data_IF_896389795337
#
_entry.id   IF_896389795337
#
_cell.length_a   1.000
_cell.length_b   1.000
_cell.length_c   1.000
_cell.angle_alpha   90.00
_cell.angle_beta   90.00
_cell.angle_gamma   90.00
#
_symmetry.space_group_name_H-M   'P 1'
#
loop_
_entity.id
_entity.type
_entity.pdbx_description
1 polymer ?
#
# COMPACT_ATOMS: atom_id res chain seq x y z
N UNK A 1 -4.40 -5.00 6.02
CA UNK A 1 -4.22 -3.85 6.90
C UNK A 1 -2.38 -4.27 7.78
N UNK A 2 -2.09 -5.44 7.52
CA UNK A 2 -0.77 -5.65 8.07
C UNK A 2 0.26 -4.77 7.52
N UNK A 3 0.40 -4.84 6.35
CA UNK A 3 1.23 -4.18 5.81
C UNK A 3 1.09 -2.52 5.64
N UNK A 4 -0.28 -2.01 5.63
CA UNK A 4 -0.14 -0.30 6.10
C UNK A 4 0.50 -0.09 7.49
N UNK A 5 0.14 -1.21 8.54
CA UNK A 5 0.63 -1.30 9.73
C UNK A 5 1.66 -1.00 10.33
N UNK A 6 2.55 -2.16 9.15
CA UNK A 6 4.45 -2.13 9.04
C UNK A 6 4.64 -0.82 8.93
N UNK A 7 4.21 -0.36 7.71
CA UNK A 7 4.30 1.09 6.86
C UNK A 7 4.07 2.18 7.95
N UNK A 8 2.98 2.88 8.62
CA UNK A 8 2.86 3.54 9.14
C UNK A 8 3.83 3.53 10.63
N UNK A 9 3.88 2.34 11.15
CA UNK A 9 4.70 1.90 12.30
C UNK A 9 6.48 2.54 11.74
N UNK A 10 6.64 2.38 11.30
CA UNK A 10 8.16 2.98 10.24
C UNK A 10 8.20 3.98 9.91
N UNK A 11 7.46 4.60 9.22
CA UNK A 11 7.40 6.39 9.29
C UNK A 11 7.21 6.77 10.45
N UNK A 12 6.61 6.69 11.85
CA UNK A 12 6.09 7.06 12.75
C UNK A 12 7.87 7.27 13.86
N UNK A 13 8.25 5.72 13.53
CA UNK A 13 9.83 5.51 14.63
C UNK A 13 10.68 5.74 13.52
N UNK A 14 11.30 6.04 12.42
CA UNK A 14 12.36 6.12 11.55
C UNK A 14 11.99 7.70 10.99
N UNK A 15 11.48 8.10 9.97
CA UNK A 15 11.91 9.30 9.05
C UNK A 15 11.09 10.54 9.81
N UNK A 16 10.03 10.16 10.99
CA UNK A 16 8.79 11.01 11.55
C UNK A 16 10.07 12.14 12.88
N UNK A 17 10.74 10.54 13.23
CA UNK A 17 11.60 11.17 14.43
C UNK A 17 13.12 11.65 14.13
N UNK A 18 13.29 11.66 13.10
CA UNK A 18 14.41 12.19 12.27
C UNK A 18 14.26 13.51 11.81
N UNK A 19 12.47 13.98 12.23
CA UNK A 19 12.55 15.37 11.60
C UNK A 19 12.12 15.20 9.82
N UNK A 20 12.37 14.25 9.12
CA UNK A 20 12.57 14.58 7.71
C UNK A 20 10.63 14.65 7.39
N UNK A 21 10.75 16.19 6.80
CA UNK A 21 9.42 16.37 6.07
C UNK A 21 9.01 15.88 5.27
N UNK A 22 9.36 15.09 4.68
CA UNK A 22 8.49 14.24 3.61
C UNK A 22 7.92 13.17 4.19
N UNK A 23 8.17 12.50 5.31
CA UNK A 23 7.72 11.71 5.82
C UNK A 23 5.50 12.25 6.41
N UNK A 24 6.05 13.17 6.45
CA UNK A 24 4.67 14.24 7.17
C UNK A 24 3.75 13.81 5.95
N UNK A 25 4.38 15.09 5.27
CA UNK A 25 3.38 14.84 3.37
C UNK A 25 2.74 13.73 2.90
N UNK A 26 3.68 12.47 3.31
CA UNK A 26 3.24 10.85 2.75
C UNK A 26 2.55 10.67 3.94
N UNK A 27 2.67 10.68 5.14
CA UNK A 27 1.62 10.40 5.99
C UNK A 27 -0.22 11.34 5.33
N UNK A 28 0.81 12.53 5.53
CA UNK A 28 -0.77 13.30 4.73
C UNK A 28 -1.54 12.75 3.72
N UNK A 29 -0.83 12.74 2.72
CA UNK A 29 -1.49 11.95 1.32
C UNK A 29 -2.16 10.51 1.37
N UNK A 30 -1.44 9.96 2.33
CA UNK A 30 -1.99 8.65 3.04
C UNK A 30 -3.09 8.50 3.61
N UNK A 31 -3.69 9.61 4.50
CA UNK A 31 -4.68 9.73 5.18
C UNK A 31 -5.45 10.14 4.13
N UNK A 32 -5.51 11.33 3.01
CA UNK A 32 -6.09 11.61 2.75
C UNK A 32 -6.70 10.49 1.67
N UNK A 33 -5.72 9.82 1.22
CA UNK A 33 -6.34 8.54 0.58
C UNK A 33 -7.16 7.42 1.16
N UNK A 34 -6.71 6.96 2.08
CA UNK A 34 -7.38 6.46 3.18
C UNK A 34 -8.61 6.52 3.43
N UNK A 35 -8.46 7.69 4.10
CA UNK A 35 -10.31 8.12 4.68
C UNK A 35 -10.76 8.76 3.41
N UNK A 36 -10.15 9.07 2.58
CA UNK A 36 -11.11 9.54 1.15
C UNK A 36 -11.44 8.52 0.35
N UNK A 37 -11.52 7.28 0.69
CA UNK A 37 -11.69 6.07 0.12
C UNK A 37 -12.69 5.62 0.65
N UNK A 38 -13.26 6.01 1.87
CA UNK A 38 -14.87 6.12 2.33
C UNK A 38 -15.63 6.79 1.84
N UNK A 39 -15.13 7.68 0.65
CA UNK A 39 -16.24 8.32 0.28
C UNK A 39 -16.70 7.49 -1.14
N UNK A 40 -15.97 6.46 -1.51
CA UNK A 40 -16.71 5.36 -2.75
C UNK A 40 -17.67 4.87 -2.35
N UNK A 41 -18.10 4.93 -1.09
CA UNK A 41 -19.27 4.34 -1.20
C UNK A 41 -20.72 5.03 -1.42
N UNK A 42 -20.30 6.19 -1.28
CA UNK A 42 -21.54 7.13 -1.78
C UNK A 42 -22.50 7.26 -2.99
N UNK A 43 -21.21 6.87 -4.24
CA UNK A 43 -21.11 6.40 -5.22
C UNK A 43 -22.21 5.34 -5.68
N UNK A 44 -22.51 4.39 -4.86
CA UNK A 44 -23.37 3.34 -5.10
C UNK A 44 -24.66 3.38 -4.26
N UNK A 45 -24.40 4.54 -3.77
CA UNK A 45 -26.00 4.94 -2.64
C UNK A 45 -26.03 3.60 -1.92
N UNK A 46 -25.00 2.87 -1.21
CA UNK A 46 -24.60 1.92 0.05
C UNK A 46 -24.04 3.00 0.97
N UNK A 47 -23.94 3.36 2.18
CA UNK A 47 -23.30 3.96 3.48
C UNK A 47 -23.37 3.15 4.45
N UNK A 48 -21.97 2.25 4.67
CA UNK A 48 -22.08 1.59 5.65
C UNK A 48 -21.69 2.44 6.76
N UNK A 49 -22.18 2.18 8.05
CA UNK A 49 -22.71 2.63 9.42
C UNK A 49 -21.13 2.39 10.23
N UNK A 50 -21.07 0.84 10.17
CA UNK A 50 -19.82 0.80 10.69
C UNK A 50 -18.61 1.60 10.25
N UNK A 51 -18.54 1.26 9.03
CA UNK A 51 -17.21 1.72 8.27
C UNK A 51 -17.40 3.60 8.96
N UNK A 52 -18.12 4.06 8.53
CA UNK A 52 -18.63 5.50 9.21
C UNK A 52 -18.68 5.49 10.66
N UNK A 53 -18.70 4.76 11.22
CA UNK A 53 -18.45 5.41 12.97
C UNK A 53 -16.98 5.28 12.95
N UNK A 54 -16.36 3.78 12.53
CA UNK A 54 -14.61 4.03 12.82
C UNK A 54 -13.84 4.66 12.39
N UNK A 55 -14.25 5.40 10.98
CA UNK A 55 -13.54 6.59 9.79
C UNK A 55 -14.20 7.71 11.21
N UNK A 56 -15.39 8.41 11.87
CA UNK A 56 -15.30 9.25 12.51
C UNK A 56 -14.44 8.96 13.90
N UNK A 57 -14.92 8.23 14.48
CA UNK A 57 -13.78 7.83 15.34
C UNK A 57 -12.45 7.90 15.46
N UNK A 58 -11.65 7.25 14.25
CA UNK A 58 -10.23 7.30 13.63
C UNK A 58 -9.79 8.80 13.47
N UNK A 59 -10.80 9.32 12.65
CA UNK A 59 -10.17 10.76 11.72
C UNK A 59 -9.64 11.72 12.98
N UNK A 60 -10.23 11.74 14.34
CA UNK A 60 -9.68 13.30 15.24
C UNK A 60 -8.29 12.50 15.80
N UNK A 61 -7.87 11.21 15.68
CA UNK A 61 -7.02 10.28 16.11
C UNK A 61 -5.65 10.60 14.68
N UNK A 62 -5.79 10.86 13.56
CA UNK A 62 -4.98 10.79 12.37
C UNK A 62 -5.24 12.53 12.51
N UNK A 63 -6.19 13.26 12.37
CA UNK A 63 -5.81 14.88 12.89
C UNK A 63 -4.72 14.82 14.06
N UNK A 64 -5.10 14.47 14.88
CA UNK A 64 -4.06 14.59 16.11
C UNK A 64 -2.73 14.39 16.14
N UNK A 65 -2.54 12.91 15.26
CA UNK A 65 -1.14 12.52 14.49
C UNK A 65 -0.60 13.39 13.63
N UNK A 66 -0.85 14.14 12.92
CA UNK A 66 -0.64 15.12 11.82
C UNK A 66 -0.30 16.41 12.51
N UNK A 67 -0.91 17.07 13.29
CA UNK A 67 -0.70 18.46 14.22
C UNK A 67 0.71 17.93 15.35
N UNK A 68 0.75 16.81 15.52
CA UNK A 68 1.59 16.64 16.71
C UNK A 68 2.72 16.58 16.36
N UNK A 69 3.13 15.62 14.88
CA UNK A 69 4.13 15.86 14.05
C UNK A 69 4.14 16.49 13.17
N UNK A 70 3.47 17.44 12.81
CA UNK A 70 4.36 18.99 12.06
C UNK A 70 5.10 20.19 12.42
N UNK A 71 5.30 19.68 13.67
CA UNK A 71 6.01 20.14 14.57
C UNK A 71 7.90 20.49 14.55
N UNK A 72 7.52 18.67 14.24
CA UNK A 72 8.99 17.94 14.22
C UNK A 72 9.00 17.75 12.19
N UNK A 73 8.67 18.01 12.13
CA UNK A 73 8.68 17.92 10.28
C UNK A 73 8.55 19.59 9.52
N UNK A 74 9.22 20.44 10.26
CA UNK A 74 8.64 22.15 9.22
C UNK A 74 8.55 22.27 8.05
N UNK A 75 9.46 21.36 7.35
CA UNK A 75 9.48 21.46 6.01
C UNK A 75 8.55 21.37 4.93
N UNK A 76 8.88 21.77 3.79
CA UNK A 76 7.70 22.25 2.46
C UNK A 76 7.68 21.04 1.99
N UNK A 77 6.91 20.72 0.91
CA UNK A 77 6.80 19.87 0.08
C UNK A 77 8.50 19.74 -1.12
N UNK A 78 8.93 18.78 -0.94
CA UNK A 78 10.54 18.43 -1.80
C UNK A 78 9.88 17.26 -2.49
N UNK A 79 9.97 17.09 -3.96
CA UNK A 79 9.54 16.30 -4.90
C UNK A 79 10.70 15.32 -5.06
N UNK A 80 11.78 15.93 -4.89
CA UNK A 80 13.27 15.62 -5.30
C UNK A 80 13.72 14.22 -4.47
N UNK A 81 14.27 12.98 -4.99
CA UNK A 81 14.39 11.73 -4.33
C UNK A 81 15.35 12.10 -3.64
N UNK A 82 15.50 11.43 -2.18
CA UNK A 82 15.94 11.52 -1.11
C UNK A 82 17.71 10.95 -1.73
N UNK A 83 17.32 9.89 -2.32
CA UNK A 83 18.71 9.25 -2.97
C UNK A 83 18.17 8.79 -4.39
N UNK A 84 19.16 9.05 -5.12
CA UNK A 84 19.57 8.25 -6.49
C UNK A 84 21.00 6.89 -6.53
N UNK A 85 20.83 6.15 -7.04
CA UNK A 85 21.94 5.52 -8.09
C UNK A 85 22.92 6.14 -8.87
N UNK A 86 24.19 6.34 -8.69
CA UNK A 86 24.87 7.00 -9.44
C UNK A 86 24.67 6.42 -11.04
N UNK A 87 24.27 5.00 -11.59
CA UNK A 87 23.66 4.72 -12.63
C UNK A 87 22.42 3.86 -12.25
N UNK A 88 20.98 3.98 -13.50
CA UNK A 88 19.85 3.95 -13.20
C UNK A 88 20.02 2.43 -13.62
N UNK A 89 20.83 1.70 -14.30
CA UNK A 89 21.18 0.37 -15.42
C UNK A 89 21.43 -0.24 -14.30
N UNK A 90 22.62 0.24 -13.18
CA UNK A 90 23.01 -1.09 -12.08
C UNK A 90 22.11 -1.66 -11.17
N UNK A 91 22.65 -2.88 -10.94
CA UNK A 91 21.92 -3.80 -10.51
C UNK A 91 20.75 -3.04 -9.18
N UNK A 92 21.06 -2.40 -8.61
CA UNK A 92 20.37 -1.56 -7.29
C UNK A 92 19.28 -0.43 -8.17
N UNK A 93 19.64 0.26 -8.98
CA UNK A 93 18.91 1.32 -9.75
C UNK A 93 17.54 0.17 -10.70
N UNK A 94 18.32 -0.95 -11.18
CA UNK A 94 17.50 -1.84 -11.69
C UNK A 94 16.67 -2.15 -10.79
N UNK A 95 16.73 -2.59 -9.50
CA UNK A 95 16.22 -2.98 -7.74
C UNK A 95 14.75 -2.47 -7.57
N UNK A 96 15.66 -0.54 -7.92
CA UNK A 96 14.85 0.58 -7.34
C UNK A 96 13.96 0.59 -8.22
N UNK A 97 14.02 0.91 -9.45
CA UNK A 97 12.98 0.71 -10.78
C UNK A 97 11.71 -0.01 -10.49
N UNK A 98 12.40 -1.57 -10.36
CA UNK A 98 10.88 -2.38 -9.83
C UNK A 98 10.45 -2.30 -8.75
N UNK A 99 10.67 -1.88 -7.97
CA UNK A 99 9.83 -1.43 -6.91
C UNK A 99 9.22 -0.16 -7.21
N UNK A 100 9.61 1.02 -8.10
CA UNK A 100 9.06 2.06 -8.43
C UNK A 100 7.56 1.71 -8.99
N UNK A 101 7.73 0.79 -10.43
CA UNK A 101 6.84 0.38 -11.21
C UNK A 101 5.87 -0.63 -10.71
N UNK A 102 6.49 -1.24 -9.63
CA UNK A 102 5.26 -1.97 -8.78
C UNK A 102 4.53 -1.60 -7.66
N UNK A 103 5.21 -0.23 -7.44
CA UNK A 103 4.70 0.51 -6.11
C UNK A 103 3.28 1.56 -7.29
N UNK A 104 3.72 1.81 -8.65
CA UNK A 104 2.90 2.39 -9.35
C UNK A 104 1.42 1.58 -10.11
N UNK A 105 2.31 0.56 -10.25
CA UNK A 105 1.33 -1.03 -10.35
C UNK A 105 0.00 -1.27 -9.43
N UNK A 106 0.38 -1.01 -8.05
CA UNK A 106 -0.50 -1.53 -6.81
C UNK A 106 -1.16 0.00 -7.01
N UNK A 107 -0.61 1.10 -7.04
CA UNK A 107 -1.79 2.62 -7.28
C UNK A 107 -2.94 2.25 -8.19
N UNK A 108 -2.22 1.59 -9.27
CA UNK A 108 -3.30 1.53 -10.59
C UNK A 108 -4.35 0.44 -10.29
N UNK A 109 -3.85 -0.64 -9.64
CA UNK A 109 -4.51 -1.51 -9.55
C UNK A 109 -5.63 -1.13 -8.34
N UNK A 110 -5.71 -0.39 -7.35
CA UNK A 110 -5.97 0.46 -6.05
C UNK A 110 -7.10 0.95 -6.75
N UNK A 111 -6.72 2.18 -7.60
CA UNK A 111 -7.92 3.21 -8.34
C UNK A 111 -8.60 1.67 -9.26
N UNK A 112 -8.22 0.46 -9.69
CA UNK A 112 -9.02 0.37 -10.68
C UNK A 112 -10.32 -0.66 -10.19
N UNK A 113 -9.57 -0.99 -8.37
CA UNK A 113 -10.56 -1.95 -7.95
C UNK A 113 -11.78 -1.17 -7.33
N UNK A 114 -11.47 -0.18 -7.18
CA UNK A 114 -12.28 1.27 -6.77
C UNK A 114 -13.03 1.68 -7.44
N UNK A 115 -12.76 1.97 -8.92
CA UNK A 115 -13.49 2.36 -10.02
C UNK A 115 -14.81 1.45 -10.08
N UNK A 116 -14.13 0.19 -10.48
CA UNK A 116 -15.22 -1.09 -10.22
C UNK A 116 -15.73 -1.05 -9.38
N UNK A 117 -15.66 -1.03 -8.02
CA UNK A 117 -16.38 -0.91 -6.89
C UNK A 117 -17.51 -0.19 -6.96
N UNK A 118 -17.29 0.76 -7.73
CA UNK A 118 -18.14 2.53 -7.67
C UNK A 118 -19.29 1.91 -8.59
N UNK A 119 -18.97 0.79 -9.90
CA UNK A 119 -19.74 1.18 -11.22
C UNK A 119 -20.40 -0.43 -11.75
N UNK A 120 -19.71 -1.67 -12.19
CA UNK A 120 -20.12 -2.70 -12.50
C UNK A 120 -19.80 -3.73 -11.65
N UNK A 121 -19.38 -3.35 -10.03
CA UNK A 121 -19.19 -4.29 -8.86
C UNK A 121 -18.62 -5.54 -9.56
N UNK A 122 -18.56 -6.24 -10.57
CA UNK A 122 -18.50 -7.58 -10.96
C UNK A 122 -17.66 -7.29 -12.21
N UNK A 123 -16.28 -7.77 -12.21
CA UNK A 123 -15.83 -8.62 -13.33
C UNK A 123 -16.19 -9.64 -13.87
N UNK A 124 -16.02 -10.27 -15.18
CA UNK A 124 -16.65 -11.58 -15.61
C UNK A 124 -16.49 -12.55 -14.86
N UNK A 125 -15.30 -12.93 -14.57
CA UNK A 125 -14.60 -13.99 -14.13
C UNK A 125 -15.19 -13.86 -12.66
N UNK A 126 -15.60 -12.76 -11.95
CA UNK A 126 -16.54 -13.38 -10.45
C UNK A 126 -18.14 -13.33 -10.77
N UNK A 127 -18.13 -13.45 -11.62
CA UNK A 127 -19.39 -13.87 -11.72
C UNK A 127 -19.46 -15.59 -12.01
N UNK A 128 -18.61 -15.97 -12.81
CA UNK A 128 -18.01 -17.62 -12.92
C UNK A 128 -17.70 -18.22 -11.97
N UNK A 129 -16.54 -17.18 -11.01
CA UNK A 129 -16.48 -18.08 -10.11
C UNK A 129 -17.56 -18.25 -8.97
N UNK A 130 -18.75 -17.37 -8.82
CA UNK A 130 -19.80 -17.28 -7.84
C UNK A 130 -20.64 -18.14 -8.66
N UNK A 131 -21.10 -18.21 -9.92
CA UNK A 131 -21.75 -19.33 -10.09
C UNK A 131 -23.39 -18.68 -10.22
N UNK A 132 -23.34 -16.99 -10.30
CA UNK A 132 -24.80 -16.61 -10.23
C UNK A 132 -24.88 -15.47 -11.32
N UNK A 133 -25.44 -15.00 -11.94
CA UNK A 133 -25.85 -13.07 -12.23
C UNK A 133 -26.19 -12.27 -10.97
N UNK A 134 -25.61 -11.25 -11.24
CA UNK A 134 -26.08 -9.65 -10.66
C UNK A 134 -27.67 -9.59 -9.94
N UNK A 135 -28.58 -10.23 -11.07
CA UNK A 135 -30.18 -9.71 -11.17
C UNK A 135 -30.36 -11.69 -10.20
N UNK A 136 -29.94 -12.45 -9.93
CA UNK A 136 -29.79 -13.40 -9.63
C UNK A 136 -29.34 -13.16 -7.81
N UNK A 137 -28.40 -12.93 -7.63
CA UNK A 137 -27.62 -12.54 -6.12
C UNK A 137 -28.65 -11.06 -5.63
N UNK A 138 -29.10 -10.19 -6.50
CA UNK A 138 -30.05 -9.48 -6.17
C UNK A 138 -31.11 -10.01 -5.36
N UNK A 139 -31.95 -10.67 -6.40
CA UNK A 139 -33.24 -11.34 -6.07
C UNK A 139 -33.20 -12.51 -5.08
N UNK A 140 -31.88 -13.26 -4.48
CA UNK A 140 -31.77 -13.93 -2.61
C UNK A 140 -31.63 -12.91 -2.19
N UNK A 141 -30.88 -11.81 -2.22
CA UNK A 141 -31.36 -10.57 -1.09
C UNK A 141 -30.41 -9.09 -1.74
N UNK A 142 -31.01 -8.11 -1.81
CA UNK A 142 -30.63 -7.07 -2.08
C UNK A 142 -29.77 -6.12 -1.42
N UNK A 143 -28.82 -6.81 -0.25
CA UNK A 143 -27.89 -6.21 0.31
C UNK A 143 -26.78 -6.77 -0.35
N UNK A 144 -26.69 -7.92 -1.38
CA UNK A 144 -25.25 -9.16 -1.48
C UNK A 144 -24.68 -8.20 -2.56
N UNK A 145 -25.18 -7.61 -3.48
CA UNK A 145 -24.23 -6.33 -4.75
C UNK A 145 -23.39 -5.13 -3.76
N UNK A 146 -24.63 -4.39 -2.80
CA UNK A 146 -24.20 -2.92 -2.13
C UNK A 146 -22.96 -3.82 -1.60
N UNK A 147 -22.61 -4.80 -0.44
CA UNK A 147 -22.02 -5.34 0.17
C UNK A 147 -20.49 -5.50 -0.62
N UNK A 148 -20.73 -6.16 -1.44
CA UNK A 148 -19.59 -6.58 -2.39
C UNK A 148 -18.73 -5.14 -3.30
N UNK A 149 -19.98 -4.33 -3.78
CA UNK A 149 -19.39 -3.13 -4.27
C UNK A 149 -18.55 -2.08 -2.67
N UNK A 150 -19.22 -2.23 -1.73
CA UNK A 150 -18.30 -1.63 -0.39
C UNK A 150 -17.15 -2.49 -0.17
N UNK A 151 -16.66 -3.75 0.02
CA UNK A 151 -15.64 -4.91 0.19
C UNK A 151 -14.87 -4.30 -0.87
N UNK A 152 -14.96 -3.76 -2.25
CA UNK A 152 -14.12 -3.60 -3.21
C UNK A 152 -13.59 -2.25 -3.07
N UNK A 153 -14.40 -1.12 -2.66
CA UNK A 153 -13.69 -0.04 -2.32
C UNK A 153 -12.60 0.25 -1.42
N UNK A 154 -13.50 -0.66 -0.04
CA UNK A 154 -12.25 -0.47 0.87
C UNK A 154 -11.00 -1.22 0.70
N UNK A 155 -11.23 -2.58 0.10
CA UNK A 155 -10.23 -3.33 -0.76
C UNK A 155 -9.20 -2.16 -1.29
N UNK A 156 -9.62 -1.57 -2.72
CA UNK A 156 -9.00 -0.97 -3.47
C UNK A 156 -8.74 0.30 -2.42
N UNK A 157 -9.02 1.00 -2.18
CA UNK A 157 -8.89 2.00 -1.34
C UNK A 157 -7.40 1.80 -0.16
N UNK A 158 -7.70 0.51 0.46
CA UNK A 158 -6.25 0.17 0.67
C UNK A 158 -4.65 -0.56 0.04
N UNK A 159 -5.61 -0.91 -1.08
CA UNK A 159 -4.20 -1.19 -1.87
C UNK A 159 -3.38 0.03 -2.50
N UNK A 160 -4.48 0.94 -2.90
CA UNK A 160 -3.97 2.00 -3.59
C UNK A 160 -3.01 3.08 -2.26
N UNK A 161 -3.34 3.21 -0.80
CA UNK A 161 -2.83 3.77 -0.11
C UNK A 161 -1.50 3.03 0.46
N UNK A 162 -1.30 1.85 -0.06
CA UNK A 162 -0.25 1.02 0.41
C UNK A 162 0.71 1.20 -0.77
N UNK A 163 0.03 1.62 -1.88
CA UNK A 163 1.06 1.90 -3.22
C UNK A 163 1.62 3.07 -2.87
N UNK A 164 0.75 4.33 -2.60
CA UNK A 164 1.50 5.42 -2.58
C UNK A 164 2.35 5.62 -1.37
N UNK A 165 2.59 4.62 -0.24
CA UNK A 165 3.36 4.75 0.88
C UNK A 165 4.30 3.89 0.33
N UNK A 166 4.51 2.95 -0.43
CA UNK A 166 6.01 2.40 -0.71
C UNK A 166 6.66 3.13 -2.11
N UNK A 167 5.68 4.00 -2.94
CA UNK A 167 6.52 4.64 -3.83
C UNK A 167 7.00 5.91 -2.94
N UNK A 168 6.92 6.33 -1.90
CA UNK A 168 6.70 7.69 -1.27
C UNK A 168 8.17 7.16 -0.92
N UNK A 169 8.01 5.86 -0.09
CA UNK A 169 9.24 5.45 0.82
C UNK A 169 10.54 4.99 0.29
N UNK A 170 9.85 4.50 -1.39
CA UNK A 170 10.89 4.24 -2.14
C UNK A 170 11.88 5.31 -2.36
N UNK A 171 11.05 6.01 -3.25
CA UNK A 171 11.62 7.84 -3.78
C UNK A 171 12.18 8.41 -2.92
N UNK A 172 11.99 8.58 -1.39
CA UNK A 172 12.25 9.90 -0.41
C UNK A 172 13.05 9.24 0.87
N UNK A 173 13.40 8.02 1.35
CA UNK A 173 13.74 6.96 2.03
C UNK A 173 15.67 6.72 1.16
N UNK A 174 16.26 7.46 2.46
CA UNK A 174 17.65 7.00 1.82
C UNK A 174 17.84 5.59 1.56
N UNK A 175 18.80 4.78 1.29
CA UNK A 175 19.66 3.22 1.34
C UNK A 175 19.37 2.78 3.30
N UNK A 176 18.83 1.79 3.60
CA UNK A 176 19.14 1.57 5.18
C UNK A 176 18.01 0.41 5.22
N UNK A 177 18.98 -0.33 6.19
CA UNK A 177 18.14 -1.95 6.52
C UNK A 177 16.95 -2.46 6.93
N UNK A 178 16.39 -0.76 7.72
CA UNK A 178 15.27 -0.81 8.04
C UNK A 178 14.36 -0.31 7.17
N UNK A 179 14.74 0.54 6.13
CA UNK A 179 13.81 0.27 5.08
C UNK A 179 13.63 -0.48 3.99
N UNK A 180 14.53 -1.06 3.75
CA UNK A 180 14.59 -2.46 3.15
C UNK A 180 13.38 -3.28 3.82
N UNK A 181 13.86 -3.62 4.81
CA UNK A 181 13.10 -4.71 5.85
C UNK A 181 11.45 -3.54 5.82
N UNK A 182 11.24 -2.79 5.71
CA UNK A 182 9.53 -2.28 5.60
C UNK A 182 8.84 -2.69 4.55
N UNK A 183 9.88 -2.48 3.52
CA UNK A 183 9.32 -2.68 2.10
C UNK A 183 9.05 -3.95 1.94
N UNK A 184 9.73 -5.20 2.32
CA UNK A 184 9.52 -6.50 2.28
C UNK A 184 8.48 -7.18 3.05
N UNK A 185 8.45 -6.62 4.38
CA UNK A 185 7.84 -7.08 5.61
C UNK A 185 6.26 -6.80 4.68
N UNK A 186 6.22 -5.49 4.25
CA UNK A 186 4.96 -5.51 3.87
C UNK A 186 4.37 -5.88 2.44
N UNK A 187 5.48 -6.20 2.16
CA UNK A 187 4.98 -6.42 0.41
C UNK A 187 4.48 -8.21 0.79
N UNK A 188 5.49 -8.90 1.88
CA UNK A 188 5.02 -9.98 1.91
C UNK A 188 3.60 -10.33 2.37
N UNK A 189 3.61 -9.55 3.87
CA UNK A 189 2.44 -9.96 4.26
C UNK A 189 1.06 -9.38 3.86
N UNK A 190 1.28 -8.35 2.61
CA UNK A 190 0.28 -8.16 1.55
C UNK A 190 -0.09 -9.07 0.30
N UNK A 191 1.13 -9.78 -0.35
CA UNK A 191 0.63 -10.69 -1.05
C UNK A 191 0.43 -12.03 -0.77
N UNK A 192 1.28 -12.53 0.00
CA UNK A 192 1.19 -13.66 0.64
C UNK A 192 -0.62 -13.92 1.26
N UNK A 193 -0.91 -12.58 2.24
CA UNK A 193 -2.82 -12.82 1.96
C UNK A 193 -3.09 -12.79 0.29
N UNK A 194 -3.05 -11.80 -0.03
CA UNK A 194 -3.87 -11.76 -1.24
C UNK A 194 -3.95 -12.87 -1.73
N UNK A 195 -2.77 -13.73 -2.34
CA UNK A 195 -2.68 -14.30 -3.08
C UNK A 195 -2.83 -15.84 -2.45
N UNK A 196 -2.67 -16.22 -1.01
CA UNK A 196 -3.01 -17.43 -0.29
C UNK A 196 -4.55 -17.43 -0.01
N UNK A 197 -5.50 -16.28 0.06
CA UNK A 197 -7.05 -16.60 0.06
C UNK A 197 -7.41 -17.13 -1.18
N UNK A 198 -7.46 -17.26 -2.29
CA UNK A 198 -7.83 -17.54 -3.39
C UNK A 198 -7.57 -19.09 -3.52
N UNK A 199 -6.42 -20.16 -3.01
CA UNK A 199 -6.52 -21.38 -3.50
C UNK A 199 -7.61 -21.72 -2.64
N UNK A 200 -7.74 -21.91 -0.93
CA UNK A 200 -8.92 -22.48 -0.52
C UNK A 200 -10.10 -22.37 -0.46
N UNK A 201 -10.21 -21.20 -1.40
CA UNK A 201 -11.44 -20.34 -1.70
C UNK A 201 -11.94 -20.99 -3.28
N UNK A 202 -11.07 -21.50 -4.42
CA UNK A 202 -10.74 -21.98 -5.36
C UNK A 202 -11.12 -20.80 -6.32
N UNK A 203 -11.08 -19.66 -5.84
CA UNK A 203 -10.84 -18.36 -7.29
C UNK A 203 -9.46 -18.23 -7.54
N UNK A 204 -9.28 -19.43 -8.42
CA UNK A 204 -7.73 -19.67 -9.19
C UNK A 204 -8.00 -19.20 -10.43
N UNK A 205 -8.70 -18.00 -11.32
CA UNK A 205 -8.72 -18.11 -12.17
C UNK A 205 -7.09 -16.85 -12.57
N UNK A 206 -6.29 -17.03 -13.78
CA UNK A 206 -5.18 -16.80 -14.34
C UNK A 206 -5.29 -15.68 -14.72
N UNK A 207 -6.10 -14.99 -15.38
CA UNK A 207 -5.91 -13.50 -15.51
C UNK A 207 -6.55 -12.55 -14.33
N UNK A 208 -7.23 -13.10 -13.32
CA UNK A 208 -7.57 -11.82 -12.46
C UNK A 208 -5.90 -12.58 -11.27
N UNK A 209 -5.57 -13.53 -11.52
CA UNK A 209 -4.00 -13.52 -9.96
C UNK A 209 -2.69 -12.92 -10.72
N UNK A 210 -2.96 -12.93 -12.34
CA UNK A 210 -1.50 -12.83 -12.64
C UNK A 210 -1.25 -11.23 -12.07
N UNK A 211 -2.24 -9.74 -12.34
CA UNK A 211 -1.70 -9.00 -11.08
C UNK A 211 -1.21 -9.08 -10.14
N UNK A 212 -1.50 -9.73 -9.50
CA UNK A 212 -1.10 -10.25 -7.94
C UNK A 212 0.29 -10.69 -7.82
N UNK A 213 0.42 -12.18 -8.62
CA UNK A 213 1.67 -12.99 -8.79
C UNK A 213 2.66 -11.89 -9.63
N UNK A 214 2.25 -10.91 -10.44
CA UNK A 214 3.30 -9.90 -11.25
C UNK A 214 3.90 -8.73 -9.87
N UNK A 215 3.10 -8.71 -9.55
CA UNK A 215 3.69 -7.61 -8.41
C UNK A 215 4.48 -8.31 -6.88
N UNK A 216 4.21 -9.27 -6.67
CA UNK A 216 4.88 -10.33 -5.76
C UNK A 216 6.42 -10.48 -6.04
N UNK A 217 6.11 -10.66 -7.89
CA UNK A 217 7.65 -11.01 -8.06
C UNK A 217 8.32 -9.67 -8.50
N UNK A 218 7.50 -8.47 -8.92
CA UNK A 218 8.35 -7.65 -8.81
C UNK A 218 9.16 -7.06 -7.77
N UNK A 219 8.39 -7.12 -6.49
CA UNK A 219 8.79 -6.89 -5.51
C UNK A 219 9.58 -7.74 -4.74
N UNK A 220 9.62 -9.38 -5.17
CA UNK A 220 11.02 -9.99 -4.84
C UNK A 220 12.30 -9.61 -5.32
N UNK A 221 11.70 -9.50 -6.53
CA UNK A 221 13.24 -8.65 -7.59
C UNK A 221 13.65 -7.75 -7.19
N UNK A 222 13.27 -6.70 -6.89
CA UNK A 222 13.76 -5.35 -6.54
C UNK A 222 14.24 -5.26 -5.24
N UNK A 223 13.39 -5.87 -4.16
CA UNK A 223 14.20 -6.87 -2.92
C UNK A 223 16.06 -7.18 -3.19
N UNK A 224 15.66 -8.42 -4.11
CA UNK A 224 17.05 -9.26 -4.09
C UNK A 224 18.10 -8.38 -4.69
N UNK A 225 17.66 -7.21 -5.95
CA UNK A 225 18.39 -6.31 -6.65
C UNK A 225 19.06 -5.26 -6.10
N UNK A 226 18.44 -4.73 -5.04
CA UNK A 226 18.55 -3.87 -3.76
C UNK A 226 19.45 -4.43 -2.72
N UNK A 227 19.53 -5.36 -1.92
CA UNK A 227 19.82 -5.54 -0.83
C UNK A 227 21.44 -5.41 -0.64
N UNK A 228 22.30 -5.31 -1.39
CA UNK A 228 23.21 -5.24 -1.34
C UNK A 228 24.21 -3.37 -0.97
N UNK A 229 23.06 -2.59 -1.58
CA UNK A 229 23.27 -1.23 -1.21
C UNK A 229 22.18 -0.88 0.18
N UNK A 230 21.44 -1.76 0.92
CA UNK A 230 20.46 -1.41 2.12
C UNK A 230 21.34 -1.95 3.05
N UNK A 231 22.24 -2.83 2.62
CA UNK A 231 22.72 -3.26 3.94
C UNK A 231 24.41 -2.69 3.88
N UNK A 232 25.35 -1.63 2.93
CA UNK A 232 26.26 -1.47 3.07
C UNK A 232 26.76 -1.06 4.18
N UNK A 233 25.98 0.30 4.67
CA UNK A 233 25.72 1.28 6.09
C UNK A 233 26.12 0.42 7.05
N UNK A 234 25.97 -1.18 6.98
CA UNK A 234 25.80 -1.42 9.02
C UNK A 234 27.23 -2.34 9.09
N UNK A 235 28.06 -1.95 8.53
CA UNK A 235 29.75 -2.48 8.67
C UNK A 235 30.12 -1.98 10.33
N UNK A 236 30.07 -2.58 11.41
CA UNK A 236 30.09 -2.50 12.67
C UNK A 236 31.04 -1.65 12.69
N UNK A 237 31.67 -0.70 13.46
CA UNK A 237 32.95 -0.15 13.35
C UNK A 237 33.53 -1.12 14.60
N UNK A 238 34.34 -1.78 14.20
CA UNK A 238 35.09 -2.78 15.06
C UNK A 238 35.62 -1.56 16.11
N UNK A 239 35.44 -0.63 17.00
CA UNK A 239 36.47 0.11 18.13
C UNK A 239 37.00 -1.06 18.51
N UNK A 240 38.69 -0.53 18.21
CA UNK A 240 39.54 -0.99 18.82
C UNK A 240 39.94 -0.75 20.25
N UNK A 241 39.77 -1.67 20.92
CA UNK A 241 39.95 -1.00 22.66
C UNK A 241 41.28 0.00 22.69
N UNK A 242 41.24 0.98 23.28
CA UNK A 242 41.68 1.58 23.86
C UNK A 242 43.47 0.75 24.76
N UNK A 243 44.47 1.41 23.96
CA UNK A 243 46.04 0.94 24.31
C UNK A 243 46.28 1.55 25.84
#
# INVERSE_FOLDING_TARGET
MISLAALYAWLALFPIQQGESWAWWLLLTSFITGFGSFLCYLGYGYLDLWHAWATLLLLPVAVAALVLTRRRCPGGVNAAPGWKPENWMSREGIGRLVWIGSSLGLIGAGMTIMFVGMTEVFVPSDLAFVGYTREELHAINPRLVPLIAHDRAGFGGGVLTTGILLLGIIWKAPPSVHAWQVVVVSAFAGFSVAVGVHYPIGYTDTLHLLPAWAGAAGFLTGAILSKRRYFSGSTFVEQEPPS
#
